data_IF_665171212929
#
_entry.id   IF_665171212929
#
_cell.length_a   1.000
_cell.length_b   1.000
_cell.length_c   1.000
_cell.angle_alpha   90.00
_cell.angle_beta   90.00
_cell.angle_gamma   90.00
#
_symmetry.space_group_name_H-M   'P 1'
#
loop_
_entity.id
_entity.type
_entity.pdbx_description
1 polymer ?
#
# COMPACT_ATOMS: atom_id res chain seq x y z
N UNK A 1 -17.87 -11.05 18.61
CA UNK A 1 -17.29 -10.07 17.75
C UNK A 1 -16.06 -11.09 16.87
N UNK A 2 -16.46 -11.87 15.66
CA UNK A 2 -15.06 -12.42 14.93
C UNK A 2 -14.88 -11.66 13.75
N UNK A 3 -14.11 -10.91 13.83
CA UNK A 3 -13.18 -10.05 12.74
C UNK A 3 -11.71 -10.91 12.14
N UNK A 4 -12.77 -11.92 11.43
CA UNK A 4 -11.74 -12.61 10.68
C UNK A 4 -11.49 -12.25 9.31
N UNK A 5 -11.15 -10.64 9.06
CA UNK A 5 -10.99 -10.33 8.17
C UNK A 5 -9.08 -10.14 8.14
N UNK A 6 -7.89 -10.51 7.01
CA UNK A 6 -6.51 -10.24 6.84
C UNK A 6 -6.77 -8.51 6.84
N UNK A 7 -6.19 -8.55 8.40
CA UNK A 7 -6.00 -7.03 8.43
C UNK A 7 -4.73 -6.63 7.78
N UNK A 8 -4.94 -5.12 7.80
CA UNK A 8 -4.28 -4.78 6.69
C UNK A 8 -2.89 -4.12 7.77
N UNK A 9 -1.74 -4.42 7.49
CA UNK A 9 -0.42 -3.73 8.29
C UNK A 9 -0.77 -2.31 8.75
N UNK A 10 -0.47 -2.54 10.27
CA UNK A 10 -0.28 -1.15 10.89
C UNK A 10 0.80 0.06 10.14
N UNK A 11 0.35 1.37 10.33
CA UNK A 11 1.29 2.35 9.59
C UNK A 11 2.64 1.82 10.39
N UNK A 12 2.55 1.79 11.39
CA UNK A 12 4.53 1.95 12.31
C UNK A 12 5.21 0.36 11.64
N UNK A 13 4.09 -0.58 10.99
CA UNK A 13 4.55 -1.88 10.77
C UNK A 13 5.79 -1.90 9.75
N UNK A 14 4.83 -0.62 8.80
CA UNK A 14 5.40 -0.45 7.38
C UNK A 14 6.25 0.64 7.43
N UNK A 15 6.45 1.49 8.15
CA UNK A 15 7.50 2.14 8.39
C UNK A 15 8.46 1.62 9.43
N UNK A 16 8.52 0.57 9.59
CA UNK A 16 9.35 -0.80 10.33
C UNK A 16 10.20 -0.85 9.16
N UNK A 17 9.56 -1.74 8.63
CA UNK A 17 9.95 -2.77 7.63
C UNK A 17 10.33 -1.84 6.19
N UNK A 18 10.29 -0.62 6.13
CA UNK A 18 11.06 0.08 5.63
C UNK A 18 12.30 0.72 6.00
N UNK A 19 12.63 0.98 7.39
CA UNK A 19 13.61 1.29 8.12
C UNK A 19 14.26 -0.42 8.39
N UNK A 20 13.97 -1.35 8.11
CA UNK A 20 15.13 -2.53 8.67
C UNK A 20 15.57 -2.78 7.49
N UNK A 21 14.96 -2.05 6.19
CA UNK A 21 15.63 -1.87 4.80
C UNK A 21 16.73 -0.88 4.72
N UNK A 22 17.16 -0.41 5.92
CA UNK A 22 17.57 0.97 5.38
C UNK A 22 16.75 2.40 4.64
N UNK A 23 15.88 2.27 4.43
CA UNK A 23 15.38 3.25 3.74
C UNK A 23 13.77 4.27 4.49
N UNK A 24 13.36 5.17 4.16
CA UNK A 24 12.40 5.81 4.68
C UNK A 24 11.27 6.45 4.16
N UNK A 25 10.05 6.37 4.47
CA UNK A 25 8.63 6.63 3.57
C UNK A 25 8.95 8.25 2.79
N UNK A 26 9.81 8.83 3.47
CA UNK A 26 10.32 10.23 2.71
C UNK A 26 11.38 9.87 1.78
N UNK A 27 11.81 8.70 1.73
CA UNK A 27 13.02 8.16 0.61
C UNK A 27 12.30 8.14 -0.41
N UNK A 28 11.64 6.77 -0.03
CA UNK A 28 10.86 6.01 -1.24
C UNK A 28 10.12 6.98 -1.79
N UNK A 29 9.35 8.39 -1.13
CA UNK A 29 8.56 9.09 -2.06
C UNK A 29 9.35 10.18 -3.07
N UNK A 30 10.44 10.33 -2.82
CA UNK A 30 11.98 11.08 -3.27
C UNK A 30 12.21 10.17 -4.60
N UNK A 31 12.41 8.88 -4.47
CA UNK A 31 13.24 7.94 -5.35
C UNK A 31 11.98 7.73 -6.59
N UNK A 32 10.31 7.33 -5.92
CA UNK A 32 9.46 7.37 -6.77
C UNK A 32 8.96 8.70 -7.21
N UNK A 33 9.91 10.50 -7.54
CA UNK A 33 9.74 11.25 -8.16
C UNK A 33 8.62 12.10 -7.31
N UNK A 34 7.95 12.24 -6.10
CA UNK A 34 7.02 12.62 -5.12
C UNK A 34 7.41 13.40 -4.39
N UNK A 35 6.95 14.14 -3.94
CA UNK A 35 6.51 15.25 -2.54
C UNK A 35 7.01 14.03 -1.57
N UNK A 36 7.82 14.36 -0.48
CA UNK A 36 7.81 13.58 0.81
C UNK A 36 6.78 13.27 1.65
N UNK A 37 5.87 13.73 1.46
CA UNK A 37 4.11 13.75 2.00
C UNK A 37 3.39 12.93 0.95
N UNK A 38 3.59 12.88 -0.20
CA UNK A 38 2.45 12.35 -1.45
C UNK A 38 2.57 10.83 -0.49
N UNK A 39 3.55 10.15 -0.22
CA UNK A 39 3.60 8.88 -0.30
C UNK A 39 2.58 8.78 1.14
N UNK A 40 2.80 9.56 2.04
CA UNK A 40 1.94 9.02 3.53
C UNK A 40 0.46 9.24 3.17
N UNK A 41 0.16 9.56 2.22
CA UNK A 41 -1.53 9.67 1.73
C UNK A 41 -1.97 7.89 1.62
N UNK A 42 -1.12 6.84 1.12
CA UNK A 42 -1.72 6.16 1.21
C UNK A 42 -1.96 5.15 2.56
N UNK A 43 -1.78 5.80 3.32
CA UNK A 43 -2.32 4.98 4.50
C UNK A 43 -3.76 5.82 4.82
N UNK A 44 -3.99 6.58 4.32
CA UNK A 44 -5.07 7.35 4.69
C UNK A 44 -6.03 7.60 3.81
N UNK A 45 -5.73 6.79 2.76
CA UNK A 45 -6.52 6.79 1.57
C UNK A 45 -6.19 5.58 0.64
N UNK A 46 -7.24 5.39 -0.21
CA UNK A 46 -6.74 3.81 -1.05
C UNK A 46 -6.38 4.66 -2.37
N UNK A 47 -4.81 4.29 -2.49
CA UNK A 47 -4.27 5.04 -3.45
C UNK A 47 -3.14 3.89 -3.64
N UNK A 48 -3.61 3.39 -5.05
CA UNK A 48 -2.96 1.95 -5.63
C UNK A 48 -1.70 2.24 -5.98
N UNK A 49 -1.09 2.93 -6.65
CA UNK A 49 0.34 3.88 -6.71
C UNK A 49 0.87 3.94 -5.91
N UNK A 50 0.30 4.12 -4.66
CA UNK A 50 1.55 4.52 -3.53
C UNK A 50 1.49 3.65 -2.87
N UNK A 51 0.30 2.38 -3.18
CA UNK A 51 0.33 1.48 -2.31
C UNK A 51 1.62 0.41 -2.86
N UNK A 52 1.52 0.19 -4.49
CA UNK A 52 2.74 -0.47 -5.41
C UNK A 52 3.83 -0.03 -4.69
N UNK A 53 4.19 1.65 -4.61
CA UNK A 53 5.08 2.03 -4.72
C UNK A 53 6.11 1.16 -3.22
N UNK A 54 5.12 1.29 -2.10
CA UNK A 54 5.96 0.79 -0.60
C UNK A 54 5.76 -0.65 -0.96
N UNK A 55 4.97 -1.45 -1.77
CA UNK A 55 5.05 -2.66 -2.19
C UNK A 55 6.34 -3.53 -2.60
N UNK A 56 6.80 -2.35 -3.50
CA UNK A 56 7.61 -2.96 -4.80
C UNK A 56 9.35 -2.72 -3.77
N UNK A 57 9.29 -1.61 -2.82
CA UNK A 57 10.19 -1.79 -2.02
C UNK A 57 10.51 -2.27 -0.99
N UNK A 58 9.40 -2.97 -0.58
CA UNK A 58 9.31 -4.21 0.72
C UNK A 58 9.48 -5.22 0.06
N UNK A 59 9.57 -5.64 -1.42
CA UNK A 59 9.37 -7.16 -1.96
C UNK A 59 8.45 -7.48 -2.27
N UNK A 60 7.21 -7.37 -1.47
CA UNK A 60 6.42 -8.18 -1.80
C UNK A 60 4.78 -7.35 -2.36
N UNK A 61 4.05 -8.41 -2.65
CA UNK A 61 2.75 -8.01 -3.20
C UNK A 61 1.81 -6.71 -1.95
N UNK A 62 1.23 -5.17 -2.93
CA UNK A 62 0.40 -4.75 -2.05
C UNK A 62 -0.74 -5.36 -1.42
N UNK A 63 -1.35 -6.22 -2.12
CA UNK A 63 -2.29 -7.46 -1.08
C UNK A 63 -1.77 -8.11 0.43
N UNK A 64 -0.55 -7.82 0.22
CA UNK A 64 0.27 -8.77 1.55
C UNK A 64 0.45 -7.45 2.81
N UNK A 65 -0.03 -6.32 2.32
CA UNK A 65 0.13 -5.03 3.12
C UNK A 65 -1.17 -4.87 3.65
N UNK A 66 -2.16 -4.80 2.77
CA UNK A 66 -3.50 -4.21 2.40
C UNK A 66 -4.40 -5.25 1.99
N UNK A 67 -4.35 -6.52 2.34
CA UNK A 67 -5.53 -7.55 2.42
C UNK A 67 -6.75 -7.33 2.08
N UNK A 68 -7.33 -6.20 3.10
CA UNK A 68 -8.32 -5.70 2.91
C UNK A 68 -9.02 -4.66 1.94
N UNK A 69 -7.86 -4.41 0.96
CA UNK A 69 -8.27 -3.41 0.42
C UNK A 69 -8.35 -3.94 -1.60
N UNK A 70 -7.25 -5.30 -1.45
CA UNK A 70 -7.57 -6.72 -2.32
C UNK A 70 -7.81 -7.89 -2.64
N UNK A 71 -8.70 -8.10 -1.45
CA UNK A 71 -9.25 -9.22 -1.04
C UNK A 71 -10.73 -9.08 -0.79
N UNK A 72 -11.74 -9.52 -1.12
CA UNK A 72 -12.76 -9.40 -1.07
C UNK A 72 -13.09 -10.21 0.78
N UNK A 73 -13.85 -9.23 1.56
CA UNK A 73 -13.81 -9.92 2.90
C UNK A 73 -14.87 -11.23 2.79
N UNK A 74 -15.87 -11.45 1.62
CA UNK A 74 -16.83 -12.37 1.25
C UNK A 74 -16.74 -13.95 0.78
N UNK A 75 -15.73 -13.65 -0.07
CA UNK A 75 -15.39 -14.45 -1.26
C UNK A 75 -14.08 -14.71 -1.37
N UNK A 76 -13.36 -14.25 -0.64
CA UNK A 76 -11.27 -14.33 -0.81
C UNK A 76 -11.09 -14.49 -1.80
N UNK A 77 -11.66 -13.62 -2.76
CA UNK A 77 -11.20 -13.79 -4.49
C UNK A 77 -10.09 -12.28 -4.19
N UNK A 78 -9.52 -12.16 -5.42
CA UNK A 78 -8.27 -11.21 -5.48
C UNK A 78 -9.13 -9.80 -6.21
N UNK A 79 -9.48 -9.00 -5.81
CA UNK A 79 -10.07 -7.68 -6.60
C UNK A 79 -9.44 -7.17 -6.96
N UNK A 80 -8.73 -7.05 -8.18
CA UNK A 80 -8.39 -6.34 -9.39
C UNK A 80 -8.12 -4.98 -9.33
N UNK A 81 -7.77 -4.28 -8.48
CA UNK A 81 -7.94 -2.97 -8.34
C UNK A 81 -6.74 -2.16 -9.47
N UNK A 82 -7.22 -2.45 -11.18
CA UNK A 82 -6.81 -1.66 -11.53
C UNK A 82 -6.05 -0.25 -11.46
N UNK A 83 -4.85 0.45 -11.48
CA UNK A 83 -5.04 1.61 -11.38
C UNK A 83 -5.45 2.98 -11.67
N UNK A 84 -6.33 3.93 -11.50
CA UNK A 84 -7.23 4.61 -12.07
C UNK A 84 -6.52 4.78 -13.78
N UNK A 85 -7.24 3.95 -14.43
CA UNK A 85 -7.08 4.73 -15.89
C UNK A 85 -7.07 6.24 -15.85
N UNK A 86 -6.28 7.03 -16.18
CA UNK A 86 -6.49 8.66 -16.77
C UNK A 86 -7.64 8.61 -17.07
N UNK A 87 -8.44 9.66 -16.93
CA UNK A 87 -9.42 9.63 -17.20
C UNK A 87 -9.19 10.08 -18.76
N UNK A 88 -10.19 9.60 -19.57
CA UNK A 88 -9.76 9.69 -21.02
C UNK A 88 -10.28 11.24 -21.55
N UNK A 89 -9.25 12.30 -21.87
CA UNK A 89 -9.63 13.01 -22.29
C UNK A 89 -10.91 13.06 -23.63
#
# INVERSE_FOLDING_TARGET
MNNNGRNDWHQADIIAALRKRGTTLAAVSRESGLSSSTLANAFSRPWPKGEWIIADYLGIHPSEIWPSRYFDSHTGELLERKARSKPQE
#
